data_IF_503638011509
#
_entry.id   IF_503638011509
#
_cell.length_a   1.000
_cell.length_b   1.000
_cell.length_c   1.000
_cell.angle_alpha   90.00
_cell.angle_beta   90.00
_cell.angle_gamma   90.00
#
_symmetry.space_group_name_H-M   'P 1'
#
loop_
_entity.id
_entity.type
_entity.pdbx_description
1 polymer ?
#
# COMPACT_ATOMS: atom_id res chain seq x y z
N UNK A 1 -23.28 -34.43 -8.83
CA UNK A 1 -22.54 -34.42 -8.05
C UNK A 1 -21.24 -33.88 -8.41
N UNK A 2 -21.30 -32.75 -9.44
CA UNK A 2 -21.78 -31.62 -8.85
C UNK A 2 -20.58 -30.46 -8.73
N UNK A 3 -19.81 -30.34 -10.00
CA UNK A 3 -18.83 -29.36 -10.02
C UNK A 3 -19.20 -27.69 -9.12
N UNK A 4 -20.41 -27.90 -8.46
CA UNK A 4 -21.48 -26.89 -8.62
C UNK A 4 -21.98 -26.79 -6.79
N UNK A 5 -21.53 -27.16 -5.97
CA UNK A 5 -20.89 -26.06 -4.59
C UNK A 5 -19.23 -25.99 -4.90
N UNK A 6 -19.13 -25.02 -5.60
CA UNK A 6 -19.39 -23.64 -5.30
C UNK A 6 -18.96 -23.24 -3.33
N UNK A 7 -19.02 -22.16 -3.18
CA UNK A 7 -19.74 -22.14 -1.91
C UNK A 7 -19.59 -23.02 -0.85
N UNK A 8 -18.20 -23.49 -0.38
CA UNK A 8 -17.95 -22.70 0.93
C UNK A 8 -17.27 -21.16 1.32
N UNK A 9 -18.16 -20.43 0.19
CA UNK A 9 -18.77 -19.62 0.77
C UNK A 9 -18.53 -19.60 2.05
N UNK A 10 -17.60 -18.01 2.55
CA UNK A 10 -16.53 -18.14 3.96
C UNK A 10 -15.86 -18.88 4.31
N UNK A 11 -14.37 -18.97 4.10
CA UNK A 11 -13.87 -17.87 4.90
C UNK A 11 -14.22 -16.78 4.63
N UNK A 12 -14.14 -16.68 4.05
CA UNK A 12 -14.84 -15.06 3.32
C UNK A 12 -15.72 -14.83 2.09
N UNK A 13 -16.21 -13.85 2.29
CA UNK A 13 -17.88 -13.62 0.48
C UNK A 13 -19.24 -14.71 1.25
N UNK A 14 -19.82 -13.96 1.66
CA UNK A 14 -21.25 -13.25 0.48
C UNK A 14 -22.68 -12.76 2.01
N UNK A 15 -22.84 -11.24 2.13
CA UNK A 15 -23.12 -10.42 1.86
C UNK A 15 -22.54 -8.79 1.92
N UNK A 16 -22.61 -8.17 0.39
CA UNK A 16 -23.26 -7.70 -0.30
C UNK A 16 -22.14 -7.09 -1.75
N UNK A 17 -22.67 -7.31 -3.12
CA UNK A 17 -23.85 -6.87 -4.18
C UNK A 17 -23.36 -5.66 -4.42
N UNK A 18 -22.80 -6.07 -6.10
CA UNK A 18 -22.83 -5.22 -7.15
C UNK A 18 -21.91 -3.88 -6.60
N UNK A 19 -20.87 -3.85 -7.33
CA UNK A 19 -20.79 -3.00 -8.20
C UNK A 19 -19.43 -2.99 -9.77
N UNK A 20 -18.71 -3.77 -10.66
CA UNK A 20 -17.58 -3.22 -10.84
C UNK A 20 -17.78 -3.15 -12.18
N UNK A 21 -17.42 -1.96 -13.10
CA UNK A 21 -16.87 -2.43 -14.10
C UNK A 21 -15.76 -1.01 -14.40
N UNK A 22 -14.72 -0.91 -15.11
CA UNK A 22 -13.73 0.51 -15.49
C UNK A 22 -12.43 0.10 -15.83
N UNK A 23 -12.29 -0.92 -17.24
CA UNK A 23 -11.22 -0.95 -17.92
C UNK A 23 -10.12 0.20 -18.29
N UNK A 24 -8.91 0.08 -17.61
CA UNK A 24 -7.64 1.27 -17.99
C UNK A 24 -6.52 0.26 -18.60
N UNK A 25 -6.13 0.00 -19.97
CA UNK A 25 -4.77 -0.34 -20.03
C UNK A 25 -4.07 0.77 -19.60
N UNK A 26 -2.53 0.43 -19.33
CA UNK A 26 -1.28 1.16 -19.20
C UNK A 26 -0.45 -0.06 -19.89
N UNK A 27 0.60 0.39 -20.43
CA UNK A 27 2.11 -0.29 -21.03
C UNK A 27 3.29 0.02 -19.97
N UNK A 28 3.38 -1.03 -20.03
CA UNK A 28 4.42 -1.11 -18.83
C UNK A 28 5.78 -0.27 -19.42
N UNK A 29 6.77 0.21 -18.44
CA UNK A 29 7.95 0.37 -18.70
C UNK A 29 8.79 0.51 -17.08
N UNK A 30 9.50 0.07 -16.73
CA UNK A 30 10.40 -0.50 -15.21
C UNK A 30 9.77 0.22 -13.74
N UNK A 31 9.42 -0.76 -13.51
CA UNK A 31 9.54 -0.95 -11.89
C UNK A 31 9.09 0.10 -10.48
N UNK A 32 8.56 1.30 -11.12
CA UNK A 32 8.30 2.33 -10.12
C UNK A 32 6.64 2.20 -10.38
N UNK A 33 5.91 2.23 -9.21
CA UNK A 33 4.81 2.42 -8.54
C UNK A 33 4.88 3.93 -9.68
N UNK A 34 3.33 3.54 -10.62
CA UNK A 34 3.02 5.14 -11.23
C UNK A 34 2.80 5.98 -10.31
N UNK A 35 2.41 7.19 -9.33
CA UNK A 35 2.06 7.66 -8.42
C UNK A 35 0.45 8.09 -8.53
N UNK A 36 -0.15 7.76 -8.04
CA UNK A 36 -1.79 7.64 -8.48
C UNK A 36 -1.93 9.64 -8.74
N UNK A 37 -1.97 10.39 -9.55
CA UNK A 37 -2.26 11.93 -9.28
C UNK A 37 -3.29 12.63 -8.94
N UNK A 38 -3.70 13.01 -7.83
CA UNK A 38 -4.75 13.89 -7.80
C UNK A 38 -4.41 15.32 -7.84
N UNK A 39 -3.91 15.65 -9.56
CA UNK A 39 -4.23 17.26 -9.32
C UNK A 39 -4.40 18.30 -9.09
N UNK A 40 -5.58 18.45 -8.30
CA UNK A 40 -5.81 19.49 -6.95
C UNK A 40 -5.24 19.41 -5.71
N UNK A 41 -5.09 18.56 -5.70
CA UNK A 41 -4.32 17.83 -3.85
C UNK A 41 -2.36 18.15 -4.32
N UNK A 42 -2.46 17.89 -5.95
CA UNK A 42 -0.77 17.72 -5.91
C UNK A 42 -0.50 19.52 -5.91
N UNK A 43 -1.43 19.94 -6.61
CA UNK A 43 -1.25 21.79 -6.97
C UNK A 43 -1.23 22.44 -5.44
N UNK A 44 -2.18 22.02 -4.56
CA UNK A 44 -2.28 22.48 -3.54
C UNK A 44 -0.84 22.73 -2.46
N UNK A 45 -0.76 21.35 -2.56
CA UNK A 45 0.35 21.07 -1.75
C UNK A 45 2.20 21.05 -2.30
N UNK A 46 2.38 21.02 -3.81
CA UNK A 46 3.56 21.21 -4.26
C UNK A 46 3.77 22.38 -5.36
N UNK A 47 2.90 23.23 -5.23
CA UNK A 47 2.96 24.42 -6.41
C UNK A 47 3.95 25.04 -5.84
N UNK A 48 3.99 25.76 -4.36
CA UNK A 48 4.87 26.59 -3.20
C UNK A 48 6.42 25.93 -3.68
N UNK A 49 6.20 25.13 -2.86
CA UNK A 49 7.42 24.31 -2.91
C UNK A 49 7.38 22.76 -2.69
N UNK A 50 8.03 21.68 -3.93
CA UNK A 50 7.84 20.41 -3.88
C UNK A 50 8.44 19.73 -2.79
N UNK A 51 7.65 18.86 -2.58
CA UNK A 51 8.29 17.56 -1.42
C UNK A 51 9.62 17.58 -1.53
N UNK A 52 10.39 17.00 -2.98
CA UNK A 52 11.39 16.78 -2.75
C UNK A 52 12.51 17.50 -2.03
N UNK A 53 12.30 18.93 -2.78
CA UNK A 53 12.49 20.39 -2.30
C UNK A 53 12.74 20.51 -0.60
N UNK A 54 11.18 20.66 0.12
CA UNK A 54 11.21 20.37 0.93
C UNK A 54 11.85 19.28 1.66
N UNK A 55 12.41 18.41 1.24
CA UNK A 55 12.92 16.99 2.18
C UNK A 55 14.23 17.52 2.10
N UNK A 56 15.13 18.12 0.46
CA UNK A 56 16.43 18.88 0.74
C UNK A 56 16.90 19.91 1.82
N UNK A 57 16.43 20.91 1.47
CA UNK A 57 15.84 22.03 2.42
C UNK A 57 16.09 21.42 3.89
N UNK A 58 15.23 20.81 4.37
CA UNK A 58 14.88 20.61 5.59
C UNK A 58 16.26 19.93 6.18
N UNK A 59 16.94 18.69 5.68
CA UNK A 59 18.19 18.38 5.71
C UNK A 59 19.57 19.11 5.50
N UNK A 60 19.72 20.10 4.75
CA UNK A 60 20.51 20.92 4.84
C UNK A 60 20.38 21.68 6.03
N UNK A 61 19.36 22.43 6.30
CA UNK A 61 19.08 23.55 7.08
C UNK A 61 19.20 22.71 8.58
N UNK A 62 19.21 21.44 8.85
CA UNK A 62 19.25 20.65 10.16
C UNK A 62 17.77 20.76 10.94
N UNK A 63 16.34 20.84 10.01
CA UNK A 63 15.09 21.16 10.96
C UNK A 63 15.22 20.17 11.91
N UNK A 64 14.42 20.93 12.82
CA UNK A 64 13.76 19.59 13.96
C UNK A 64 12.64 19.41 13.69
N UNK A 65 12.08 18.23 13.81
CA UNK A 65 10.25 18.20 13.78
C UNK A 65 9.27 19.13 13.73
N UNK A 66 9.56 19.77 14.56
CA UNK A 66 8.80 21.24 15.32
C UNK A 66 9.29 22.19 14.58
N UNK A 67 10.38 22.39 14.08
CA UNK A 67 10.31 23.65 13.24
C UNK A 67 10.13 23.46 12.24
N UNK A 68 10.38 22.09 11.12
CA UNK A 68 9.57 21.78 9.77
C UNK A 68 8.10 21.70 9.87
N UNK A 69 7.26 21.34 10.91
CA UNK A 69 5.88 21.93 11.22
C UNK A 69 5.61 23.02 11.11
N UNK A 70 6.39 24.08 11.73
CA UNK A 70 5.98 25.02 12.03
C UNK A 70 6.83 26.04 9.87
N UNK A 71 7.89 25.55 9.77
CA UNK A 71 7.82 26.14 8.48
C UNK A 71 6.85 25.65 7.20
N UNK A 72 6.33 24.16 7.63
CA UNK A 72 5.10 23.81 6.23
C UNK A 72 3.72 24.79 6.55
N UNK A 73 3.80 25.07 8.16
CA UNK A 73 1.95 25.70 8.65
C UNK A 73 2.56 27.23 8.01
N UNK A 74 3.96 27.95 7.94
CA UNK A 74 3.92 29.11 7.64
C UNK A 74 4.07 29.54 5.93
N UNK A 75 4.15 28.14 5.36
CA UNK A 75 5.00 28.19 4.05
C UNK A 75 3.39 27.57 3.27
N UNK A 76 3.60 26.34 2.96
CA UNK A 76 3.13 25.11 2.11
C UNK A 76 1.20 25.85 2.61
N UNK A 77 0.99 25.38 3.53
CA UNK A 77 -0.47 25.42 4.24
C UNK A 77 -1.22 27.18 3.95
N UNK A 78 -0.29 27.84 4.07
CA UNK A 78 -0.73 29.17 3.68
C UNK A 78 -0.82 29.60 2.19
N UNK A 79 0.32 29.21 1.89
CA UNK A 79 0.25 29.16 -0.18
C UNK A 79 -0.86 27.55 -0.62
N UNK A 80 -1.60 27.00 0.04
CA UNK A 80 -3.03 26.29 -0.46
C UNK A 80 -3.97 27.14 -0.02
N UNK A 81 -4.20 28.02 1.23
CA UNK A 81 -5.44 28.77 1.45
C UNK A 81 -5.04 29.39 0.13
N UNK A 82 -4.35 30.56 -0.59
CA UNK A 82 -4.32 31.52 -1.19
C UNK A 82 -4.81 31.26 -2.21
N UNK A 83 -4.25 29.63 -2.60
CA UNK A 83 -4.89 29.12 -3.74
C UNK A 83 -6.34 28.72 -4.04
N UNK A 84 -7.07 28.60 -3.14
CA UNK A 84 -8.40 28.11 -2.30
C UNK A 84 -8.87 29.10 -3.29
N UNK A 85 -8.56 30.35 -2.25
CA UNK A 85 -9.42 31.64 -2.18
C UNK A 85 -9.14 32.44 -3.84
N UNK A 86 -7.88 32.07 -4.15
CA UNK A 86 -7.79 32.71 -5.45
C UNK A 86 -6.47 32.16 -6.36
N UNK A 87 -6.84 31.20 -7.05
CA UNK A 87 -5.72 30.29 -8.03
C UNK A 87 -5.01 31.25 -8.57
N UNK A 88 -5.18 32.32 -9.11
CA UNK A 88 -3.86 33.44 -9.74
C UNK A 88 -2.77 33.38 -8.95
N UNK A 89 -2.98 33.21 -7.78
CA UNK A 89 -1.62 33.22 -6.39
C UNK A 89 -0.58 32.27 -7.02
N UNK A 90 -0.85 30.88 -7.94
CA UNK A 90 0.16 30.35 -8.43
C UNK A 90 1.16 30.54 -9.51
N UNK A 91 0.87 31.97 -9.98
CA UNK A 91 1.66 32.93 -10.80
C UNK A 91 2.69 32.88 -10.40
N UNK A 92 2.36 33.34 -9.32
CA UNK A 92 3.30 34.50 -8.06
C UNK A 92 4.38 33.09 -7.05
N UNK A 93 3.86 32.07 -7.45
CA UNK A 93 5.09 30.74 -6.22
C UNK A 93 6.79 30.76 -7.03
N UNK A 94 6.65 30.89 -8.14
CA UNK A 94 8.18 31.40 -8.99
C UNK A 94 8.76 32.63 -8.89
N UNK A 95 8.29 32.99 -7.28
CA UNK A 95 9.43 34.41 -7.25
C UNK A 95 9.68 34.12 -6.30
N UNK A 96 11.38 34.38 -6.63
CA UNK A 96 12.65 33.92 -5.75
C UNK A 96 13.36 34.86 -5.13
N UNK A 97 13.18 36.25 -5.28
CA UNK A 97 13.16 37.32 -4.72
C UNK A 97 13.39 37.42 -3.04
N UNK A 98 14.68 38.25 -2.32
CA UNK A 98 14.64 38.10 -1.05
C UNK A 98 14.17 39.24 -0.23
N UNK A 99 13.46 39.89 -0.84
CA UNK A 99 12.24 41.50 -0.31
C UNK A 99 11.39 40.91 -1.75
N UNK A 100 10.19 40.94 -1.35
CA UNK A 100 9.20 40.81 -2.13
C UNK A 100 7.81 42.08 -1.85
N UNK A 101 7.73 42.40 -2.99
CA UNK A 101 6.82 43.70 -2.75
C UNK A 101 5.11 43.32 -4.09
N UNK A 102 4.56 44.34 -3.76
CA UNK A 102 3.25 44.13 -4.77
C UNK A 102 2.32 42.64 -4.99
N UNK A 103 2.93 42.03 -3.26
CA UNK A 103 2.22 41.12 -3.26
C UNK A 103 0.92 41.14 -1.78
N UNK A 104 -0.22 39.86 -1.39
CA UNK A 104 -0.57 40.20 -0.16
C UNK A 104 0.34 39.94 0.94
N UNK A 105 0.37 40.25 2.27
CA UNK A 105 1.17 40.06 3.09
C UNK A 105 1.20 39.04 3.38
N UNK A 106 0.55 37.90 3.88
CA UNK A 106 0.47 36.44 4.15
C UNK A 106 1.48 36.00 2.42
N UNK A 107 1.29 35.82 1.77
CA UNK A 107 2.16 35.21 0.60
C UNK A 107 3.08 36.10 0.74
N UNK A 108 3.31 37.66 0.87
CA UNK A 108 4.79 38.11 0.92
C UNK A 108 5.79 37.70 2.10
N UNK A 109 5.13 36.92 3.48
CA UNK A 109 5.72 36.70 4.46
C UNK A 109 6.18 35.08 4.24
N UNK A 110 5.25 34.49 3.26
CA UNK A 110 5.34 32.86 2.83
C UNK A 110 6.67 32.91 2.01
N UNK A 111 6.44 33.46 1.09
CA UNK A 111 7.92 33.59 0.06
C UNK A 111 9.01 34.12 0.71
N UNK A 112 9.14 35.23 1.47
CA UNK A 112 10.54 35.52 1.84
C UNK A 112 11.01 34.28 2.72
N UNK A 113 10.32 34.07 3.82
CA UNK A 113 10.65 32.92 4.85
C UNK A 113 11.17 31.32 3.69
N UNK A 114 10.37 31.00 2.89
CA UNK A 114 11.10 29.86 1.80
C UNK A 114 12.09 30.20 1.11
N UNK A 115 12.12 31.95 0.54
CA UNK A 115 13.45 31.62 -0.46
C UNK A 115 14.68 31.95 0.80
N UNK A 116 14.43 32.96 2.32
CA UNK A 116 15.38 32.93 2.93
C UNK A 116 16.55 30.79 3.19
N UNK A 117 15.51 30.50 3.02
CA UNK A 117 15.92 28.95 3.20
C UNK A 117 16.97 28.50 1.78
N UNK A 118 16.38 28.92 0.43
CA UNK A 118 16.69 28.52 -0.92
C UNK A 118 18.11 29.34 -1.00
N UNK A 119 18.25 30.86 -0.11
CA UNK A 119 19.44 30.91 -0.12
C UNK A 119 20.35 30.82 0.53
N UNK A 120 20.04 30.09 1.51
CA UNK A 120 21.11 29.22 2.68
C UNK A 120 21.97 28.71 1.90
N UNK A 121 21.15 27.64 1.19
CA UNK A 121 21.30 26.86 0.29
C UNK A 121 22.66 26.81 -1.26
N UNK A 122 23.78 27.04 -1.05
CA UNK A 122 24.69 27.39 -2.05
C UNK A 122 24.71 26.51 -3.01
N UNK A 123 24.10 24.75 -3.06
CA UNK A 123 24.13 23.98 -4.10
C UNK A 123 22.96 24.45 -5.50
N UNK A 124 21.98 25.51 -4.74
CA UNK A 124 20.52 25.59 -5.41
C UNK A 124 20.09 24.45 -5.55
N UNK A 125 20.08 23.12 -5.34
CA UNK A 125 19.27 21.97 -5.59
C UNK A 125 17.83 21.95 -4.82
N UNK A 126 17.21 22.41 -3.77
CA UNK A 126 16.51 22.54 -3.34
C UNK A 126 15.72 23.74 -4.12
N UNK A 127 15.83 24.83 -4.78
CA UNK A 127 15.30 26.16 -5.44
C UNK A 127 14.85 24.85 -6.59
N UNK A 128 15.91 24.10 -7.34
CA UNK A 128 15.45 23.74 -8.88
C UNK A 128 14.82 22.63 -9.08
N UNK A 129 14.67 21.69 -7.27
CA UNK A 129 13.74 21.05 -7.66
C UNK A 129 12.32 21.50 -7.52
N UNK A 130 12.01 22.63 -7.01
CA UNK A 130 10.54 23.33 -6.23
C UNK A 130 10.54 24.21 -8.35
N UNK A 131 11.57 24.53 -8.59
CA UNK A 131 11.16 25.69 -9.62
C UNK A 131 10.75 24.19 -10.82
N UNK A 132 11.44 23.01 -11.10
CA UNK A 132 11.24 21.94 -12.17
C UNK A 132 9.29 21.81 -11.55
N UNK A 133 8.95 21.30 -10.57
CA UNK A 133 7.81 21.20 -9.73
C UNK A 133 6.98 22.18 -10.34
N UNK A 134 6.97 23.37 -10.55
CA UNK A 134 6.17 24.37 -10.69
C UNK A 134 5.99 24.18 -12.22
N UNK A 135 6.90 24.14 -12.98
CA UNK A 135 6.98 23.69 -14.55
C UNK A 135 6.06 23.12 -14.92
N UNK A 136 6.22 21.75 -14.01
CA UNK A 136 5.78 20.09 -14.24
C UNK A 136 4.11 21.01 -13.91
N UNK A 137 3.58 21.52 -13.27
CA UNK A 137 2.45 21.46 -12.90
C UNK A 137 1.92 22.56 -13.75
N UNK A 138 2.23 23.77 -13.73
CA UNK A 138 1.96 24.97 -15.02
C UNK A 138 2.08 24.07 -16.51
N UNK A 139 2.67 23.16 -16.93
CA UNK A 139 2.77 22.80 -18.60
C UNK A 139 1.34 21.92 -18.08
N UNK A 140 1.00 20.85 -17.23
CA UNK A 140 -0.03 20.15 -17.50
C UNK A 140 -1.78 21.03 -17.37
N UNK A 141 -1.61 22.10 -16.82
CA UNK A 141 -2.51 23.26 -16.66
C UNK A 141 -2.60 23.93 -17.61
N UNK A 142 -1.88 23.64 -18.94
CA UNK A 142 -1.79 24.56 -20.01
C UNK A 142 -1.80 26.26 -19.56
N UNK A 143 -0.99 26.57 -18.58
CA UNK A 143 -0.46 27.86 -17.57
C UNK A 143 -1.82 28.38 -17.04
N UNK A 144 -3.15 27.69 -17.51
CA UNK A 144 -4.00 28.40 -16.60
C UNK A 144 -4.26 27.03 -15.79
N UNK A 145 -4.30 27.25 -14.19
CA UNK A 145 -4.61 27.05 -12.97
C UNK A 145 -6.26 26.50 -12.83
N UNK A 146 -6.89 25.36 -13.11
CA UNK A 146 -8.33 25.01 -12.95
C UNK A 146 -8.98 25.91 -11.53
N UNK A 147 -9.89 26.12 -11.33
CA UNK A 147 -11.04 26.38 -10.02
C UNK A 147 -10.36 24.89 -9.14
N UNK A 148 -9.44 25.43 -8.03
CA UNK A 148 -9.14 24.60 -6.82
C UNK A 148 -10.30 24.45 -6.36
N UNK A 149 -10.07 23.37 -5.31
CA UNK A 149 -11.71 22.98 -4.44
C UNK A 149 -10.03 22.78 -2.83
N UNK A 150 -10.96 23.03 -2.12
CA UNK A 150 -10.40 23.04 -0.77
C UNK A 150 -10.23 21.58 -0.43
N UNK A 151 -9.24 20.94 0.12
CA UNK A 151 -8.90 19.22 0.97
C UNK A 151 -8.46 19.41 1.84
N UNK A 152 -9.68 18.76 2.78
CA UNK A 152 -8.66 18.97 4.12
C UNK A 152 -7.83 18.00 4.42
N UNK A 153 -6.54 17.83 4.28
CA UNK A 153 -5.60 17.21 4.42
C UNK A 153 -4.41 17.68 4.80
N UNK A 154 -4.46 18.82 5.57
CA UNK A 154 -3.22 19.73 6.39
C UNK A 154 -2.53 18.61 7.50
N UNK A 155 -3.32 17.94 8.25
CA UNK A 155 -2.60 17.02 9.19
C UNK A 155 -2.00 15.72 8.63
N UNK A 156 -2.02 15.12 7.58
CA UNK A 156 -2.05 14.37 7.06
C UNK A 156 -0.73 14.82 6.48
N UNK A 157 -0.86 15.76 5.77
CA UNK A 157 0.34 15.89 4.80
C UNK A 157 1.88 16.75 5.59
N UNK A 158 1.52 17.16 7.21
CA UNK A 158 2.39 17.55 8.13
C UNK A 158 3.09 16.09 8.87
N UNK A 159 1.93 15.01 9.12
CA UNK A 159 2.46 13.69 9.40
C UNK A 159 3.19 13.09 8.44
N UNK A 160 3.25 13.15 6.80
CA UNK A 160 3.64 12.73 5.93
C UNK A 160 5.11 13.15 5.74
N UNK A 161 5.12 14.59 5.99
CA UNK A 161 6.74 15.38 5.85
C UNK A 161 7.70 14.91 7.39
N UNK A 162 6.54 14.54 8.48
CA UNK A 162 7.82 14.07 9.56
C UNK A 162 8.19 12.67 9.20
N UNK A 163 7.92 12.08 8.66
CA UNK A 163 7.90 10.48 8.67
C UNK A 163 8.96 10.79 7.46
N UNK A 164 8.87 11.45 6.18
CA UNK A 164 10.58 11.84 5.27
C UNK A 164 11.25 12.03 6.20
N UNK A 165 11.42 13.01 7.27
CA UNK A 165 12.56 13.45 7.70
C UNK A 165 12.94 12.04 8.68
N UNK A 166 12.08 11.69 8.91
CA UNK A 166 12.79 10.24 10.04
C UNK A 166 13.09 9.40 8.79
N UNK A 167 12.69 9.20 7.70
CA UNK A 167 13.28 7.93 6.76
C UNK A 167 14.79 8.45 6.73
N UNK A 168 15.66 9.31 7.07
CA UNK A 168 16.84 8.76 6.34
C UNK A 168 17.57 8.11 7.44
N UNK A 169 16.80 7.32 8.19
CA UNK A 169 17.68 6.59 8.60
C UNK A 169 17.79 5.39 8.23
N UNK A 170 16.47 4.51 7.55
CA UNK A 170 15.87 3.90 6.85
C UNK A 170 16.61 2.97 5.75
N UNK A 171 16.39 1.40 5.88
CA UNK A 171 17.15 0.66 5.18
C UNK A 171 16.71 1.02 3.54
N UNK A 172 15.57 1.49 3.27
CA UNK A 172 15.34 1.95 1.49
C UNK A 172 15.74 2.85 0.92
N UNK A 173 15.96 4.07 1.50
CA UNK A 173 16.68 4.90 1.12
C UNK A 173 15.61 6.49 0.68
N UNK A 174 16.16 7.64 0.85
CA UNK A 174 14.43 8.54 1.12
C UNK A 174 14.06 8.89 -0.24
N UNK A 175 14.54 8.18 -1.49
CA UNK A 175 14.15 8.50 -2.59
C UNK A 175 12.77 7.47 -2.61
N UNK A 176 13.09 6.09 -2.38
CA UNK A 176 11.72 5.15 -2.12
C UNK A 176 10.51 5.95 -0.61
N UNK A 177 11.01 6.37 0.18
CA UNK A 177 10.21 6.65 1.10
C UNK A 177 9.61 8.39 0.54
N UNK A 178 9.93 9.10 -0.41
CA UNK A 178 9.44 10.09 -1.10
C UNK A 178 8.36 9.36 -1.51
N UNK A 179 8.20 8.45 -2.77
CA UNK A 179 7.68 7.75 -3.64
C UNK A 179 6.28 7.01 -2.93
N UNK A 180 6.98 6.18 -1.80
CA UNK A 180 6.07 5.76 -0.79
C UNK A 180 4.76 6.68 -0.75
N UNK A 181 5.60 7.91 -0.02
CA UNK A 181 4.17 9.14 1.11
C UNK A 181 4.07 9.17 -0.05
N UNK A 182 4.28 10.07 -1.19
CA UNK A 182 3.75 10.43 -2.40
C UNK A 182 2.45 9.60 -2.64
N UNK A 183 2.63 8.01 -3.09
CA UNK A 183 1.35 7.28 -3.48
C UNK A 183 0.72 7.29 -2.22
N UNK A 184 1.22 7.19 -1.39
CA UNK A 184 -0.59 7.44 -0.09
C UNK A 184 -1.16 8.51 -0.31
N UNK A 185 -0.41 9.48 0.19
CA UNK A 185 -0.96 10.95 0.14
C UNK A 185 -1.79 11.33 -1.12
N UNK A 186 -1.29 11.45 -2.26
CA UNK A 186 -2.16 11.21 -3.15
C UNK A 186 -3.21 10.29 -4.19
N UNK A 187 -2.87 8.99 -3.58
CA UNK A 187 -4.08 7.89 -3.59
C UNK A 187 -5.50 8.77 -3.75
N UNK A 188 -6.80 8.08 -4.35
CA UNK A 188 -7.87 8.05 -3.99
C UNK A 188 -7.81 6.34 -3.23
N UNK A 189 -8.81 6.87 -2.04
CA UNK A 189 -9.14 5.59 -1.44
C UNK A 189 -10.96 5.69 -1.26
N UNK A 190 -10.95 4.34 -1.60
CA UNK A 190 -12.33 3.52 -1.67
C UNK A 190 -12.92 3.01 -0.74
N UNK A 191 -13.78 3.63 0.28
CA UNK A 191 -14.41 2.77 0.94
C UNK A 191 -14.46 1.01 1.19
N UNK A 192 -13.60 0.92 1.99
CA UNK A 192 -13.84 -0.61 2.55
C UNK A 192 -15.10 -1.02 3.38
N UNK A 193 -15.72 -2.29 3.29
CA UNK A 193 -16.80 -2.64 4.40
C UNK A 193 -15.55 -3.23 5.39
N UNK A 194 -16.43 -2.98 6.64
CA UNK A 194 -15.54 -3.71 8.00
C UNK A 194 -15.35 -5.41 7.83
N UNK A 195 -16.36 -5.54 7.18
CA UNK A 195 -16.88 -7.14 7.27
C UNK A 195 -15.06 -7.67 6.18
N UNK A 196 -15.34 -7.05 5.08
CA UNK A 196 -14.22 -7.11 3.62
C UNK A 196 -13.03 -6.89 4.16
N UNK A 197 -12.56 -5.78 5.10
CA UNK A 197 -11.29 -5.70 6.14
C UNK A 197 -11.28 -6.98 7.04
N UNK A 198 -11.69 -7.83 7.76
CA UNK A 198 -11.83 -8.29 8.79
C UNK A 198 -11.25 -9.78 8.13
N UNK A 199 -11.91 -9.94 6.74
CA UNK A 199 -11.83 -11.05 6.05
C UNK A 199 -10.41 -11.21 5.49
N UNK A 200 -10.11 -9.74 4.68
CA UNK A 200 -9.12 -9.93 4.09
C UNK A 200 -7.69 -9.85 4.67
N UNK A 201 -7.70 -9.54 5.97
CA UNK A 201 -6.75 -9.27 7.55
C UNK A 201 -6.41 -11.01 7.14
N UNK A 202 -7.43 -11.45 7.39
CA UNK A 202 -7.75 -13.13 8.13
C UNK A 202 -6.69 -13.84 6.88
N UNK A 203 -7.12 -13.85 6.16
CA UNK A 203 -6.85 -14.33 4.50
C UNK A 203 -5.48 -14.09 4.52
N UNK A 204 -4.94 -12.75 4.30
CA UNK A 204 -3.99 -12.40 4.36
C UNK A 204 -2.78 -13.05 5.62
N UNK A 205 -2.78 -13.23 7.19
CA UNK A 205 -2.05 -13.51 7.79
C UNK A 205 -1.80 -15.05 7.71
N UNK A 206 -3.05 -16.20 7.21
CA UNK A 206 -2.78 -17.67 7.16
C UNK A 206 -2.39 -18.16 6.14
N UNK A 207 -1.89 -16.68 5.19
CA UNK A 207 -1.77 -17.43 3.48
C UNK A 207 -2.73 -18.25 3.04
N UNK A 208 -4.09 -17.63 3.23
CA UNK A 208 -5.33 -17.86 2.80
C UNK A 208 -5.28 -18.46 1.41
N UNK A 209 -6.34 -17.89 0.76
CA UNK A 209 -6.24 -17.97 -0.89
C UNK A 209 -5.09 -17.64 -1.96
N UNK A 210 -4.39 -17.44 -1.23
CA UNK A 210 -2.72 -17.02 -1.93
C UNK A 210 -2.36 -18.48 -2.10
N UNK A 211 -2.10 -19.23 -0.74
CA UNK A 211 -1.44 -20.53 -0.95
C UNK A 211 -2.21 -22.16 -1.08
N UNK A 212 -3.42 -21.52 -0.75
CA UNK A 212 -4.68 -22.44 -0.93
C UNK A 212 -4.75 -23.13 -0.05
N UNK A 213 -4.24 -23.65 1.00
CA UNK A 213 -4.42 -24.64 2.35
C UNK A 213 -5.38 -25.12 2.21
N UNK A 214 -6.40 -24.78 2.35
CA UNK A 214 -7.96 -25.22 2.46
C UNK A 214 -8.37 -26.13 1.14
N UNK A 215 -7.61 -25.98 -0.08
CA UNK A 215 -7.96 -26.91 -1.46
C UNK A 215 -6.97 -27.79 -1.02
N UNK A 216 -5.95 -27.73 -0.34
CA UNK A 216 -4.88 -29.01 0.05
C UNK A 216 -5.05 -30.01 1.32
N UNK A 217 -6.35 -29.31 1.96
CA UNK A 217 -7.19 -30.46 3.25
C UNK A 217 -8.01 -31.62 1.82
N UNK A 218 -8.77 -30.86 0.96
CA UNK A 218 -9.65 -32.01 0.24
C UNK A 218 -8.96 -32.78 -0.52
N UNK A 219 -7.75 -32.17 -0.85
CA UNK A 219 -6.89 -33.29 -2.10
C UNK A 219 -6.36 -34.22 -0.66
N UNK A 220 -5.82 -33.70 -0.32
CA UNK A 220 -5.20 -34.98 1.17
C UNK A 220 -5.97 -35.59 1.77
N UNK A 221 -7.14 -35.29 1.82
CA UNK A 221 -8.09 -36.47 2.67
C UNK A 221 -8.88 -37.10 1.14
N UNK A 222 -8.78 -36.88 0.16
CA UNK A 222 -9.20 -37.87 -1.07
C UNK A 222 -7.94 -38.25 -1.88
N UNK A 223 -6.93 -37.96 -1.00
CA UNK A 223 -5.56 -38.68 -1.95
C UNK A 223 -5.50 -40.29 -0.99
N UNK A 224 -6.44 -40.48 -0.40
CA UNK A 224 -6.20 -41.71 0.79
C UNK A 224 -4.78 -41.86 1.58
N UNK A 225 -4.16 -40.57 1.61
CA UNK A 225 -3.05 -41.01 2.37
C UNK A 225 -3.12 -41.34 3.80
N UNK A 226 -1.97 -42.52 4.05
CA UNK A 226 -2.28 -42.34 5.40
C UNK A 226 -1.80 -41.24 6.58
N UNK A 227 -1.71 -40.81 7.90
CA UNK A 227 -1.40 -39.48 8.15
C UNK A 227 -1.62 -38.33 7.81
N UNK A 228 -2.78 -38.19 7.69
CA UNK A 228 -2.89 -36.47 6.68
C UNK A 228 -2.85 -35.60 7.92
N UNK A 229 -3.28 -35.93 9.39
CA UNK A 229 -2.66 -35.37 10.14
C UNK A 229 -1.57 -34.57 10.24
N UNK A 230 -0.26 -35.64 10.51
CA UNK A 230 1.29 -35.04 9.96
C UNK A 230 1.40 -34.66 8.68
N UNK A 231 1.14 -35.14 7.64
CA UNK A 231 1.01 -34.03 6.15
C UNK A 231 1.05 -32.76 6.69
N UNK A 232 -0.76 -32.70 7.17
CA UNK A 232 -1.17 -31.04 7.26
C UNK A 232 -0.37 -30.66 7.88
N UNK A 233 -0.01 -30.98 9.38
CA UNK A 233 1.24 -30.38 10.54
C UNK A 233 2.63 -29.66 9.55
N UNK A 234 2.92 -30.52 8.57
CA UNK A 234 4.22 -30.40 8.10
C UNK A 234 4.13 -29.55 7.09
N UNK A 235 3.07 -29.33 6.24
CA UNK A 235 2.85 -28.83 5.75
C UNK A 235 2.39 -26.84 5.59
N UNK A 236 1.30 -26.77 6.01
CA UNK A 236 0.78 -25.35 6.62
C UNK A 236 1.94 -24.69 7.42
N UNK A 237 3.12 -25.12 7.94
CA UNK A 237 3.58 -24.03 8.85
C UNK A 237 4.64 -23.59 7.70
N UNK A 238 5.35 -24.50 6.39
CA UNK A 238 5.74 -24.01 4.76
C UNK A 238 5.29 -23.14 4.36
N UNK A 239 3.69 -23.21 4.26
CA UNK A 239 2.94 -22.27 3.05
C UNK A 239 2.83 -20.47 4.30
N UNK A 240 2.44 -20.89 5.44
CA UNK A 240 2.41 -19.58 6.45
C UNK A 240 3.73 -18.75 6.27
N UNK A 241 4.96 -19.44 6.29
CA UNK A 241 6.40 -19.01 6.65
C UNK A 241 6.19 -17.76 5.81
N UNK A 242 6.09 -17.43 4.33
CA UNK A 242 6.12 -15.89 3.91
C UNK A 242 5.04 -15.43 4.43
N UNK A 243 4.19 -15.61 5.05
CA UNK A 243 3.08 -14.15 5.71
C UNK A 243 3.98 -14.28 7.44
N UNK A 244 4.45 -14.98 8.16
CA UNK A 244 4.99 -15.12 9.19
C UNK A 244 6.53 -13.88 8.75
N UNK A 245 6.68 -13.95 7.56
CA UNK A 245 7.91 -13.09 7.69
C UNK A 245 7.66 -11.08 7.10
N UNK A 246 6.61 -11.39 6.60
CA UNK A 246 5.73 -10.31 6.12
C UNK A 246 5.42 -9.63 7.53
N UNK A 247 4.96 -10.26 8.26
CA UNK A 247 4.39 -9.86 9.65
C UNK A 247 5.30 -9.57 10.47
N UNK A 248 6.60 -10.28 10.18
CA UNK A 248 8.08 -9.84 11.40
C UNK A 248 8.21 -8.85 10.99
N UNK A 249 8.63 -8.26 9.40
CA UNK A 249 9.54 -7.01 8.49
C UNK A 249 8.36 -6.02 9.29
N UNK A 250 6.71 -6.40 9.44
CA UNK A 250 6.16 -5.45 9.58
C UNK A 250 6.25 -4.37 11.34
N UNK A 251 6.98 -5.29 11.74
CA UNK A 251 6.97 -4.66 13.43
C UNK A 251 7.67 -3.33 13.64
N UNK A 252 7.21 -2.79 14.07
CA UNK A 252 7.74 -1.38 14.51
C UNK A 252 8.21 -0.51 12.85
N UNK A 253 7.48 -0.88 11.87
CA UNK A 253 7.20 0.41 10.94
C UNK A 253 6.34 1.39 10.44
N UNK A 254 6.16 2.00 10.31
CA UNK A 254 5.13 3.44 10.22
C UNK A 254 4.21 2.20 9.15
N UNK A 255 2.87 3.55 9.14
CA UNK A 255 1.89 2.39 8.59
C UNK A 255 1.72 2.30 6.94
N UNK A 256 2.57 3.46 6.64
CA UNK A 256 2.61 3.36 5.31
C UNK A 256 4.10 2.19 4.45
N UNK A 257 5.14 1.95 5.59
CA UNK A 257 6.00 0.93 4.78
C UNK A 257 5.18 0.27 5.29
N UNK A 258 4.42 -0.27 5.97
CA UNK A 258 3.67 -1.69 6.56
C UNK A 258 2.55 -1.93 5.41
N UNK A 259 1.81 -0.76 4.76
CA UNK A 259 1.20 -0.94 3.66
C UNK A 259 1.55 -1.50 2.30
N UNK A 260 3.01 -1.01 2.21
CA UNK A 260 4.13 -0.46 0.95
C UNK A 260 4.63 -2.41 1.26
N UNK A 261 4.95 -2.79 2.09
CA UNK A 261 5.28 -3.96 2.51
C UNK A 261 4.23 -5.19 2.14
N UNK A 262 3.26 -5.40 2.63
CA UNK A 262 2.38 -5.99 2.10
C UNK A 262 1.66 -5.48 0.43
N UNK A 263 1.58 -4.84 -0.21
CA UNK A 263 1.47 -5.02 -1.84
C UNK A 263 3.08 -5.37 -2.16
N UNK A 264 4.10 -4.87 -1.82
CA UNK A 264 5.06 -5.89 -2.24
C UNK A 264 5.16 -7.32 -2.52
N UNK A 265 4.55 -7.59 -1.21
CA UNK A 265 4.29 -8.83 -0.73
C UNK A 265 3.47 -9.68 -1.91
N UNK A 266 2.21 -9.23 -2.14
CA UNK A 266 1.07 -9.61 -2.76
C UNK A 266 1.32 -9.71 -4.16
N UNK A 267 1.86 -8.15 -4.95
CA UNK A 267 2.45 -8.57 -6.09
C UNK A 267 3.54 -9.28 -6.20
N UNK A 268 4.80 -9.90 -5.53
CA UNK A 268 5.36 -10.71 -5.30
C UNK A 268 4.80 -12.49 -5.59
N UNK A 269 3.53 -12.28 -5.39
CA UNK A 269 2.56 -13.33 -5.21
C UNK A 269 2.09 -13.56 -6.26
N UNK A 270 2.09 -12.59 -7.23
CA UNK A 270 1.58 -12.26 -8.56
C UNK A 270 2.12 -12.63 -9.74
N UNK A 271 3.24 -11.96 -9.36
CA UNK A 271 3.67 -12.04 -10.30
C UNK A 271 5.74 -12.43 -10.02
N UNK A 272 6.35 -12.97 -10.60
CA UNK A 272 7.70 -13.22 -10.21
C UNK A 272 8.50 -12.29 -10.03
N UNK A 273 8.50 -11.61 -9.17
CA UNK A 273 9.71 -10.56 -8.68
C UNK A 273 10.58 -10.67 -7.99
N UNK A 274 11.61 -9.93 -8.37
CA UNK A 274 12.97 -9.56 -7.68
C UNK A 274 12.51 -8.61 -6.74
N UNK A 275 11.99 -9.35 -5.10
CA UNK A 275 11.95 -8.71 -4.00
C UNK A 275 12.50 -9.51 -2.75
N UNK A 276 11.93 -8.81 -1.42
CA UNK A 276 12.70 -9.04 -0.54
C UNK A 276 11.94 -10.22 0.23
N UNK A 277 10.83 -10.99 -0.15
CA UNK A 277 10.11 -11.80 -0.29
C UNK A 277 9.98 -13.54 -0.55
N UNK A 278 11.11 -12.99 -2.02
CA UNK A 278 10.60 -14.06 -3.37
C UNK A 278 11.34 -15.82 -2.71
N UNK A 279 12.57 -15.77 -2.07
CA UNK A 279 12.37 -16.75 -1.65
C UNK A 279 11.74 -17.92 -0.62
N UNK A 280 10.81 -17.38 0.52
CA UNK A 280 10.20 -17.32 1.22
C UNK A 280 8.67 -18.10 -0.12
N UNK A 281 8.41 -17.13 -0.79
CA UNK A 281 7.65 -17.02 -1.58
C UNK A 281 7.76 -18.72 -2.44
N UNK A 282 8.67 -18.80 -3.04
CA UNK A 282 9.12 -19.49 -4.26
C UNK A 282 8.89 -20.71 -3.50
N UNK A 283 9.34 -20.84 -2.22
CA UNK A 283 9.48 -22.22 -1.49
C UNK A 283 8.38 -22.92 -1.10
N UNK A 284 6.90 -21.56 -0.70
CA UNK A 284 5.71 -21.36 -0.10
C UNK A 284 5.04 -22.74 -1.49
N UNK A 285 5.09 -21.56 -2.79
CA UNK A 285 4.61 -22.45 -4.00
C UNK A 285 5.26 -23.49 -4.74
N UNK A 286 6.87 -24.07 -4.20
CA UNK A 286 7.08 -25.19 -4.48
C UNK A 286 6.35 -26.30 -3.86
N UNK A 287 5.87 -25.74 -2.76
CA UNK A 287 5.28 -26.73 -1.75
C UNK A 287 3.87 -27.09 -1.91
N UNK A 288 3.28 -25.93 -2.59
CA UNK A 288 1.69 -25.94 -3.20
C UNK A 288 2.02 -27.18 -4.29
N UNK A 289 2.38 -27.11 -5.15
CA UNK A 289 2.99 -27.99 -6.33
C UNK A 289 2.95 -29.70 -6.33
N UNK A 290 3.86 -29.49 -5.07
CA UNK A 290 4.28 -30.89 -4.91
C UNK A 290 3.05 -31.71 -4.68
N UNK A 291 2.31 -30.92 -3.57
CA UNK A 291 1.07 -31.64 -3.26
C UNK A 291 -0.68 -31.58 -4.55
N UNK A 292 -0.54 -30.72 -5.21
CA UNK A 292 -1.04 -30.84 -6.27
C UNK A 292 -1.00 -31.86 -7.86
N UNK A 293 0.74 -32.04 -7.91
CA UNK A 293 0.78 -33.15 -8.75
C UNK A 293 0.80 -34.56 -7.68
N UNK A 294 0.56 -34.15 -6.39
CA UNK A 294 0.24 -35.82 -5.92
C UNK A 294 -1.11 -36.00 -6.27
N UNK A 295 -1.94 -34.87 -5.92
CA UNK A 295 -3.57 -34.92 -6.42
C UNK A 295 -4.00 -35.13 -7.58
N UNK A 296 -3.59 -34.76 -8.52
CA UNK A 296 -3.57 -34.56 -9.94
C UNK A 296 -3.22 -35.81 -10.87
N UNK A 297 -2.43 -36.85 -10.18
CA UNK A 297 -1.69 -37.99 -10.62
C UNK A 297 -2.71 -38.87 -11.81
N UNK A 298 -2.49 -38.89 -12.64
CA UNK A 298 -3.37 -39.36 -13.73
C UNK A 298 -5.23 -39.22 -14.04
N UNK A 299 -5.05 -38.16 -13.64
CA UNK A 299 -6.40 -36.89 -13.96
C UNK A 299 -6.37 -36.36 -15.28
N UNK A 300 -7.59 -37.18 -15.98
CA UNK A 300 -7.79 -36.37 -17.33
C UNK A 300 -8.14 -35.03 -17.54
N UNK A 301 -8.20 -34.31 -16.37
CA UNK A 301 -8.80 -33.01 -16.67
C UNK A 301 -7.59 -32.09 -15.65
N UNK A 302 -6.37 -33.01 -15.04
CA UNK A 302 -5.69 -32.27 -14.14
C UNK A 302 -5.68 -30.49 -14.49
N UNK A 303 -5.09 -30.11 -16.25
CA UNK A 303 -4.88 -29.11 -16.55
C UNK A 303 -5.59 -27.47 -16.29
N UNK A 304 -6.71 -28.33 -16.68
CA UNK A 304 -7.88 -27.99 -16.35
C UNK A 304 -8.65 -27.51 -14.87
N UNK A 305 -8.55 -28.00 -14.78
CA UNK A 305 -8.54 -27.82 -12.92
C UNK A 305 -7.10 -26.91 -12.32
N UNK A 306 -5.84 -27.00 -12.81
CA UNK A 306 -4.94 -26.46 -12.28
C UNK A 306 -4.99 -24.46 -12.91
N UNK A 307 -5.67 -24.21 -14.47
CA UNK A 307 -6.01 -23.47 -14.62
C UNK A 307 -7.05 -22.50 -14.01
N UNK A 308 -8.27 -23.21 -13.14
CA UNK A 308 -9.07 -22.66 -12.53
C UNK A 308 -8.49 -22.07 -11.12
N UNK A 309 -7.75 -23.41 -10.58
CA UNK A 309 -7.19 -22.76 -9.10
C UNK A 309 -6.07 -21.18 -9.69
N UNK A 310 -5.74 -21.68 -10.29
CA UNK A 310 -4.41 -20.26 -10.61
C UNK A 310 -5.32 -18.82 -10.95
N UNK A 311 -6.68 -19.31 -11.57
CA UNK A 311 -7.23 -17.77 -11.71
C UNK A 311 -7.93 -17.49 -10.43
N UNK A 312 -8.32 -18.30 -9.48
CA UNK A 312 -9.45 -18.25 -8.63
C UNK A 312 -7.84 -17.67 -7.76
N UNK A 313 -6.44 -18.00 -7.28
CA UNK A 313 -5.83 -17.28 -6.74
C UNK A 313 -5.34 -15.97 -7.33
N UNK A 314 -5.44 -15.57 -8.63
CA UNK A 314 -5.25 -14.68 -9.17
C UNK A 314 -6.02 -13.37 -8.66
N UNK A 315 -7.82 -13.87 -8.90
CA UNK A 315 -8.64 -12.70 -8.54
C UNK A 315 -8.65 -12.49 -7.00
N UNK A 316 -8.26 -13.36 -6.13
CA UNK A 316 -8.18 -13.57 -4.61
C UNK A 316 -7.31 -12.51 -4.12
N UNK A 317 -6.02 -12.09 -4.81
CA UNK A 317 -5.18 -11.55 -4.84
C UNK A 317 -4.94 -10.37 -4.97
N UNK A 318 -5.61 -10.20 -6.16
CA UNK A 318 -5.84 -8.66 -6.45
C UNK A 318 -6.61 -8.40 -5.77
N UNK A 319 -8.07 -8.69 -5.21
CA UNK A 319 -8.88 -8.27 -4.46
C UNK A 319 -8.05 -8.21 -2.79
N UNK A 320 -7.46 -8.91 -2.30
CA UNK A 320 -6.42 -8.34 -1.13
C UNK A 320 -5.44 -6.95 -1.41
N UNK A 321 -5.25 -6.86 -2.48
CA UNK A 321 -4.33 -5.48 -3.07
C UNK A 321 -5.72 -4.79 -2.96
N UNK A 322 -6.60 -4.48 -3.67
CA UNK A 322 -7.65 -3.59 -3.51
C UNK A 322 -7.95 -3.24 -2.50
N UNK A 323 -8.07 -4.09 -1.46
CA UNK A 323 -8.68 -3.46 0.32
C UNK A 323 -7.40 -3.45 0.36
N UNK A 324 -6.03 -3.67 0.91
CA UNK A 324 -5.22 -2.95 1.21
C UNK A 324 -4.72 -1.71 1.17
N UNK A 325 -4.78 -1.72 -0.19
CA UNK A 325 -4.44 -0.40 -0.75
C UNK A 325 -5.25 0.91 -0.19
N UNK A 326 -7.31 0.32 0.63
CA UNK A 326 -7.99 1.34 0.29
C UNK A 326 -7.73 1.17 2.14
N UNK A 327 -7.26 0.56 3.17
CA UNK A 327 -8.17 0.55 4.20
C UNK A 327 -7.15 1.59 4.72
N UNK A 328 -7.85 1.67 6.12
CA UNK A 328 -7.25 2.83 7.50
C UNK A 328 -5.89 2.00 8.01
N UNK A 329 -5.36 2.69 8.44
CA UNK A 329 -3.94 2.69 8.95
C UNK A 329 -4.27 1.58 10.24
N UNK A 330 -5.01 2.20 10.98
CA UNK A 330 -5.49 1.17 12.76
C UNK A 330 -5.70 -0.48 12.19
N UNK A 331 -6.86 -0.45 10.52
CA UNK A 331 -7.06 -1.61 10.16
C UNK A 331 -5.44 -2.16 9.46
N UNK A 332 -4.96 -2.26 9.34
CA UNK A 332 -3.85 -2.82 9.25
C UNK A 332 -3.01 -3.65 9.82
N UNK A 333 -4.20 -4.71 11.06
CA UNK A 333 -3.20 -5.45 11.62
C UNK A 333 -3.76 -6.61 11.16
N UNK A 334 -2.24 -7.54 11.12
CA UNK A 334 -2.05 -8.70 10.40
C UNK A 334 -1.33 -9.49 12.07
N UNK A 335 -1.57 -10.91 11.83
CA UNK A 335 -1.37 -11.54 12.95
C UNK A 335 -1.12 -13.08 12.45
N UNK A 336 0.17 -13.67 12.81
CA UNK A 336 0.11 -15.00 12.94
C UNK A 336 1.20 -15.51 14.15
N UNK A 337 -0.03 -16.15 15.09
CA UNK A 337 0.90 -16.86 16.04
C UNK A 337 0.49 -18.35 16.35
N UNK A 338 1.54 -19.07 17.30
CA UNK A 338 1.38 -20.71 17.52
C UNK A 338 -0.58 -20.60 17.73
N UNK A 339 -1.02 -19.79 18.61
CA UNK A 339 -2.36 -20.12 18.34
C UNK A 339 -3.45 -20.11 17.64
N UNK A 340 -3.16 -19.31 16.67
CA UNK A 340 -3.84 -19.01 15.37
C UNK A 340 -3.52 -20.04 14.12
N UNK A 341 -2.09 -20.45 14.28
CA UNK A 341 -1.54 -21.55 13.69
C UNK A 341 -1.94 -22.74 13.73
N UNK A 342 -2.36 -23.24 15.05
CA UNK A 342 -3.03 -24.25 15.74
C UNK A 342 -4.47 -24.31 15.30
N UNK A 343 -5.29 -23.48 15.74
CA UNK A 343 -6.63 -22.81 15.14
C UNK A 343 -6.85 -23.23 13.69
N UNK A 344 -5.87 -22.62 12.77
CA UNK A 344 -5.97 -22.87 11.30
C UNK A 344 -5.84 -24.44 10.90
N UNK A 345 -4.79 -25.05 11.57
CA UNK A 345 -4.93 -26.60 11.66
C UNK A 345 -6.27 -27.20 12.00
N UNK A 346 -6.04 -26.68 13.25
CA UNK A 346 -7.89 -27.53 13.42
C UNK A 346 -8.71 -27.37 12.70
N UNK A 347 -8.99 -26.20 12.20
CA UNK A 347 -10.19 -25.48 10.94
C UNK A 347 -9.95 -26.62 9.87
N UNK A 348 -9.04 -27.04 9.26
CA UNK A 348 -8.14 -27.77 7.98
C UNK A 348 -8.79 -28.76 8.68
N UNK A 349 -8.04 -30.02 10.00
CA UNK A 349 -8.69 -31.21 10.29
C UNK A 349 -10.45 -31.19 10.21
N UNK A 350 -10.68 -30.85 11.27
CA UNK A 350 -12.23 -30.77 11.16
C UNK A 350 -13.01 -30.00 10.11
N UNK A 351 -13.04 -29.28 9.73
CA UNK A 351 -14.07 -28.17 8.93
C UNK A 351 -15.11 -28.24 9.21
N UNK A 352 -15.41 -27.53 10.39
CA UNK A 352 -16.32 -27.61 11.60
C UNK A 352 -16.97 -26.01 11.40
N UNK A 353 -17.95 -25.68 11.48
CA UNK A 353 -18.61 -23.96 11.87
C UNK A 353 -17.49 -23.62 13.11
N UNK A 354 -17.71 -24.35 14.51
CA UNK A 354 -17.05 -24.02 15.81
C UNK A 354 -15.30 -23.78 15.19
N UNK A 355 -14.86 -24.58 14.46
CA UNK A 355 -13.15 -24.22 14.44
C UNK A 355 -13.36 -22.82 13.71
N UNK A 356 -14.22 -22.82 12.89
CA UNK A 356 -14.00 -21.49 11.92
C UNK A 356 -14.57 -20.43 12.77
N UNK A 357 -15.64 -19.89 13.69
CA UNK A 357 -15.95 -19.24 14.59
C UNK A 357 -14.77 -18.84 15.58
N UNK A 358 -14.29 -20.30 16.26
CA UNK A 358 -12.95 -20.05 16.63
C UNK A 358 -11.75 -18.90 16.16
N UNK A 359 -11.43 -19.95 15.57
CA UNK A 359 -10.15 -18.66 14.31
C UNK A 359 -10.54 -17.01 14.39
N UNK A 360 -11.60 -17.13 13.73
CA UNK A 360 -12.69 -15.59 13.98
C UNK A 360 -12.34 -14.51 14.69
N UNK A 361 -12.58 -15.34 16.41
CA UNK A 361 -12.72 -14.57 17.25
C UNK A 361 -11.15 -14.27 17.91
N UNK A 362 -10.01 -14.91 17.12
CA UNK A 362 -8.49 -14.53 17.63
C UNK A 362 -8.51 -12.97 17.00
N UNK A 363 -8.78 -12.76 15.66
CA UNK A 363 -8.43 -12.10 15.15
C UNK A 363 -9.71 -10.55 15.30
N UNK A 364 -10.52 -10.97 15.90
CA UNK A 364 -11.75 -9.93 16.38
C UNK A 364 -11.02 -8.68 17.69
N UNK A 365 -9.95 -9.80 18.38
CA UNK A 365 -9.47 -9.29 19.94
C UNK A 365 -8.34 -8.34 18.74
#
# INVERSE_FOLDING_TARGET
MGLLRLFFNALVAHVSGDMASGHGDTSATDGGLAIPTNLNREILYESFISIDSLVFISEMNQFTSEYMEEFVKKTVLVAKELLVENSSAFNQFNNYLDKVDGVGKDLKDALELRNKYFNSDRSTIGKELSAEKYRELRSRTNGRIPKLYYEDKDEEYVQMMKRLMNAKHEDDGIHKAINREMAEFYGEKTKISKTLVLDSRISLSIGGSIFAPGVLVGVVKSLAVPNVSEVINRVVPRLVSPCEDLISKMHLKSSTERRSLVMDFLYGCLERRNGLFKEKIDKAFEERTKILDIYLKGDSKAQEKLRILDKFQEDEINKLISVFKNIRDEDLVLRIDRPVVDAYINLLKSNQKPAKEHLYDLFKK
#
